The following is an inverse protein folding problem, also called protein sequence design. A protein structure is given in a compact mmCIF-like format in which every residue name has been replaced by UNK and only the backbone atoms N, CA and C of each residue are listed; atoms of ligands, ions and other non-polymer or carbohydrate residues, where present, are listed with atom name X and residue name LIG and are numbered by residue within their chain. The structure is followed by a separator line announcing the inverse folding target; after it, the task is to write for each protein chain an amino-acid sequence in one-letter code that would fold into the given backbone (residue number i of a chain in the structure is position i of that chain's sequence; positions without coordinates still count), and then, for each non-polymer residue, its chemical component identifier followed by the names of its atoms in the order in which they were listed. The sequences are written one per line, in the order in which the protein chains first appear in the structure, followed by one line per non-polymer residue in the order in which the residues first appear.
data_IF_895565546339
#
_entry.id   IF_895565546339
#
_cell.length_a   1.000
_cell.length_b   1.000
_cell.length_c   1.000
_cell.angle_alpha   90.00
_cell.angle_beta   90.00
_cell.angle_gamma   90.00
#
_symmetry.space_group_name_H-M   'P 1'
#
loop_
_entity.id
_entity.type
_entity.pdbx_description
1 polymer ?
#
# COMPACT_ATOMS: atom_id res chain seq x y z
N UNK A 1 -7.92 0.74 -0.88
CA UNK A 1 -7.98 2.04 -1.36
C UNK A 1 -7.65 2.28 -0.07
N UNK A 2 -7.66 4.04 0.76
CA UNK A 2 -8.04 4.19 1.91
C UNK A 2 -9.44 4.53 2.16
N UNK A 3 -10.49 4.31 2.12
CA UNK A 3 -11.53 4.74 2.89
C UNK A 3 -11.72 5.17 4.06
N UNK A 4 -13.15 6.06 4.48
CA UNK A 4 -13.17 6.66 5.69
C UNK A 4 -13.21 5.50 6.84
N UNK A 5 -13.84 3.89 6.31
CA UNK A 5 -13.49 2.85 7.84
C UNK A 5 -12.14 2.48 7.77
N UNK A 6 -10.99 2.61 7.21
CA UNK A 6 -9.52 1.91 7.12
C UNK A 6 -8.81 3.77 7.94
N UNK A 7 -9.47 4.73 7.92
CA UNK A 7 -9.08 5.99 9.17
C UNK A 7 -9.46 5.44 10.07
N UNK A 8 -10.91 5.12 10.85
CA UNK A 8 -11.20 5.04 11.88
C UNK A 8 -10.56 3.67 12.31
N UNK A 9 -10.05 2.66 11.28
CA UNK A 9 -9.27 1.95 12.22
C UNK A 9 -8.45 2.09 12.72
N UNK A 10 -7.74 2.87 11.46
CA UNK A 10 -5.96 3.26 11.80
C UNK A 10 -6.22 4.71 13.24
N UNK A 11 -7.10 5.48 13.26
CA UNK A 11 -6.63 6.48 14.40
C UNK A 11 -7.36 5.84 15.92
N UNK A 12 -8.08 4.36 15.48
CA UNK A 12 -8.40 3.90 16.87
C UNK A 12 -7.14 2.42 17.17
N UNK A 13 -6.71 2.41 15.95
CA UNK A 13 -5.30 1.71 16.45
C UNK A 13 -4.31 2.49 16.91
N UNK A 14 -3.76 3.48 16.29
CA UNK A 14 -3.02 4.76 17.19
C UNK A 14 -3.35 5.33 18.21
N UNK A 15 -4.79 5.24 18.51
CA UNK A 15 -5.36 5.47 19.44
C UNK A 15 -4.94 4.28 21.23
N UNK A 16 -5.30 3.21 20.69
CA UNK A 16 -5.13 2.13 21.47
C UNK A 16 -3.18 1.77 21.42
N UNK A 17 -2.24 1.68 20.32
CA UNK A 17 -0.88 2.11 20.68
C UNK A 17 -0.30 3.13 21.43
N UNK A 18 -0.71 4.67 21.22
CA UNK A 18 -0.56 5.31 22.31
C UNK A 18 -0.57 4.95 24.42
N UNK A 19 -2.49 4.65 24.26
CA UNK A 19 -2.85 4.38 25.69
C UNK A 19 -2.22 3.24 26.15
N UNK A 20 -1.65 1.96 25.04
CA UNK A 20 -1.29 0.72 25.89
C UNK A 20 -0.14 0.32 24.89
N UNK A 21 1.44 1.25 25.05
CA UNK A 21 2.34 0.75 24.14
C UNK A 21 3.01 -0.53 24.66
N UNK A 22 2.43 -1.45 25.70
CA UNK A 22 2.94 -2.88 25.96
C UNK A 22 2.25 -3.44 25.86
N UNK A 23 0.63 -3.50 25.70
CA UNK A 23 -0.17 -4.07 25.25
C UNK A 23 -1.69 -3.91 26.16
N UNK A 24 -2.53 -4.54 25.78
CA UNK A 24 -3.86 -3.96 26.79
C UNK A 24 -3.66 -4.54 28.31
N UNK A 25 -2.95 -5.74 28.72
CA UNK A 25 -2.81 -6.43 30.02
C UNK A 25 -1.99 -5.23 30.49
N UNK A 26 -1.24 -4.63 30.50
CA UNK A 26 -0.91 -3.27 31.16
C UNK A 26 -1.44 -2.24 31.31
N UNK A 27 -1.12 -1.73 32.41
CA UNK A 27 -1.80 -0.15 32.86
C UNK A 27 -1.26 1.15 31.94
N UNK A 28 -2.53 1.34 31.52
CA UNK A 28 -2.52 2.55 30.67
C UNK A 28 -1.63 3.88 31.24
N UNK A 29 -0.71 4.30 30.81
CA UNK A 29 0.10 5.77 31.01
C UNK A 29 -0.56 7.05 31.73
N UNK A 30 -2.03 6.96 31.32
CA UNK A 30 -2.98 7.77 31.83
C UNK A 30 -3.44 7.19 32.82
N UNK A 31 -2.87 6.54 33.59
CA UNK A 31 -3.13 6.09 34.85
C UNK A 31 -4.66 5.52 35.25
N UNK A 32 -5.44 5.42 34.44
CA UNK A 32 -7.25 4.97 34.37
C UNK A 32 -7.15 3.91 32.87
N UNK A 33 -8.38 2.60 33.11
CA UNK A 33 -8.03 1.72 32.19
C UNK A 33 -9.53 2.44 31.14
N UNK A 34 -8.93 2.06 29.86
CA UNK A 34 -9.54 2.98 28.92
C UNK A 34 -9.81 1.90 27.60
N UNK A 35 -11.34 1.99 27.48
CA UNK A 35 -11.48 1.01 25.97
C UNK A 35 -11.53 1.81 24.53
N UNK A 36 -11.02 1.64 23.52
CA UNK A 36 -10.89 2.23 22.28
C UNK A 36 -11.54 1.35 21.01
N UNK A 37 -12.37 2.23 20.50
CA UNK A 37 -13.10 1.48 19.78
C UNK A 37 -13.75 2.19 18.22
N UNK A 38 -13.79 2.28 17.05
CA UNK A 38 -14.56 2.58 16.08
C UNK A 38 -15.98 3.10 16.51
N UNK A 39 -16.74 4.03 16.20
CA UNK A 39 -18.29 4.36 16.07
C UNK A 39 -18.90 4.74 17.53
N UNK A 40 -20.37 4.80 17.87
CA UNK A 40 -20.43 5.21 19.20
C UNK A 40 -20.47 4.71 20.22
N UNK A 41 -20.71 4.69 22.04
CA UNK A 41 -20.53 4.11 22.72
C UNK A 41 -21.71 2.89 22.67
N UNK A 42 -22.20 2.05 23.40
CA UNK A 42 -23.36 1.31 23.33
C UNK A 42 -23.49 1.92 24.68
N UNK A 43 -24.56 2.70 24.72
CA UNK A 43 -25.15 2.95 26.55
C UNK A 43 -24.95 2.34 27.46
N UNK A 44 -25.90 1.03 27.61
CA UNK A 44 -25.32 -0.32 28.51
C UNK A 44 -23.85 -0.56 29.07
N UNK A 45 -23.43 0.00 27.97
CA UNK A 45 -22.02 -0.60 28.07
C UNK A 45 -20.57 0.42 28.73
N UNK A 46 -21.18 1.53 28.34
CA UNK A 46 -20.64 3.21 28.73
C UNK A 46 -20.89 3.24 30.15
N UNK A 47 -22.49 3.19 30.24
CA UNK A 47 -22.62 3.40 32.09
C UNK A 47 -21.95 2.35 32.76
N UNK A 48 -22.22 1.00 32.90
CA UNK A 48 -21.40 0.04 33.70
C UNK A 48 -19.88 0.32 33.64
N UNK A 49 -19.41 0.59 32.84
CA UNK A 49 -18.22 0.51 32.27
C UNK A 49 -17.02 2.04 33.44
N UNK A 50 -18.25 3.33 33.15
CA UNK A 50 -18.28 4.51 34.15
C UNK A 50 -18.21 4.71 35.65
N UNK A 51 -19.27 3.67 35.63
CA UNK A 51 -19.60 3.13 37.31
C UNK A 51 -18.58 2.59 37.82
N UNK A 52 -17.63 1.50 36.63
CA UNK A 52 -16.29 0.49 37.34
C UNK A 52 -14.93 1.34 37.10
N UNK A 53 -15.47 3.01 36.98
CA UNK A 53 -14.27 4.00 37.06
C UNK A 53 -13.27 3.91 35.32
N UNK A 54 -13.78 3.58 34.35
CA UNK A 54 -13.14 3.13 33.28
C UNK A 54 -13.08 4.30 32.13
N UNK A 55 -12.71 4.71 31.78
CA UNK A 55 -12.98 5.55 30.47
C UNK A 55 -12.85 5.25 28.75
N UNK A 56 -14.10 5.94 28.23
CA UNK A 56 -13.95 5.16 26.66
C UNK A 56 -13.33 6.04 25.73
N UNK A 57 -12.85 5.79 24.84
CA UNK A 57 -12.26 6.49 23.80
C UNK A 57 -12.76 5.88 22.46
N UNK A 58 -13.82 7.10 22.22
CA UNK A 58 -14.76 6.30 20.70
C UNK A 58 -14.25 7.39 19.15
N UNK A 59 -14.19 6.75 18.39
CA UNK A 59 -13.81 7.38 17.27
C UNK A 59 -14.92 7.63 16.04
N UNK A 60 -14.95 8.35 15.22
CA UNK A 60 -16.23 8.29 14.35
C UNK A 60 -16.11 9.79 13.85
N UNK A 61 -16.33 9.69 12.27
CA UNK A 61 -16.82 10.53 11.60
C UNK A 61 -17.57 11.81 11.44
N UNK A 62 -17.18 12.81 11.23
CA UNK A 62 -17.68 14.24 11.36
C UNK A 62 -18.58 14.38 9.65
N UNK A 63 -19.77 15.06 9.67
CA UNK A 63 -20.59 15.29 8.68
C UNK A 63 -19.83 16.19 7.53
N UNK A 64 -18.63 16.87 7.99
CA UNK A 64 -17.68 17.56 6.96
C UNK A 64 -16.98 16.87 6.46
N UNK A 65 -17.06 17.21 5.06
CA UNK A 65 -16.53 16.63 4.20
C UNK A 65 -16.08 17.42 2.76
N UNK A 66 -14.77 17.67 2.40
CA UNK A 66 -14.34 18.82 1.07
C UNK A 66 -13.58 17.86 0.23
N UNK A 67 -13.78 17.84 -0.81
CA UNK A 67 -13.34 17.86 -2.23
C UNK A 67 -12.15 18.45 -2.04
N UNK A 68 -11.09 18.23 -1.32
CA UNK A 68 -9.47 18.96 -1.83
C UNK A 68 -8.65 19.04 -3.24
N UNK A 69 -9.53 18.05 -3.84
CA UNK A 69 -8.22 17.94 -5.06
C UNK A 69 -7.93 19.02 -6.11
N UNK A 70 -6.92 19.17 -5.94
CA UNK A 70 -6.26 20.34 -6.64
C UNK A 70 -5.28 20.32 -7.94
N UNK A 71 -5.13 18.97 -8.05
CA UNK A 71 -3.86 18.65 -9.12
C UNK A 71 -4.08 17.24 -9.51
N UNK A 72 -5.19 16.63 -9.97
CA UNK A 72 -5.78 15.34 -10.14
C UNK A 72 -5.02 15.16 -11.74
N UNK A 73 -3.45 14.39 -11.99
CA UNK A 73 -2.94 14.06 -13.08
C UNK A 73 -1.39 13.46 -12.99
N UNK A 74 -1.10 13.49 -11.50
CA UNK A 74 -0.20 12.38 -11.20
C UNK A 74 -0.57 11.23 -11.69
N UNK A 75 1.01 10.87 -12.68
CA UNK A 75 1.00 9.45 -13.67
C UNK A 75 1.13 8.28 -12.89
N UNK A 76 0.36 7.14 -13.21
CA UNK A 76 0.89 5.95 -12.74
C UNK A 76 1.94 5.41 -11.94
N UNK A 77 1.75 5.60 -10.34
CA UNK A 77 3.09 5.52 -9.46
C UNK A 77 3.34 4.01 -9.59
N UNK A 78 4.41 3.16 -9.41
CA UNK A 78 4.38 1.80 -8.71
C UNK A 78 4.47 2.07 -7.42
N UNK A 79 3.41 1.60 -7.10
CA UNK A 79 3.33 0.76 -5.35
C UNK A 79 3.49 -0.50 -5.02
N UNK A 80 4.36 -1.34 -5.86
CA UNK A 80 4.33 -2.95 -5.84
C UNK A 80 5.83 -2.89 -6.87
N UNK A 81 6.26 -3.78 -7.14
CA UNK A 81 7.45 -3.80 -8.13
C UNK A 81 7.02 -5.28 -8.86
N UNK A 82 7.70 -5.61 -10.15
CA UNK A 82 7.26 -6.88 -10.34
C UNK A 82 7.38 -7.70 -9.47
N UNK A 83 6.71 -8.82 -9.28
CA UNK A 83 7.11 -9.98 -8.99
C UNK A 83 7.38 -11.44 -9.91
N UNK A 84 8.47 -12.29 -10.05
CA UNK A 84 9.22 -13.27 -10.36
C UNK A 84 9.33 -14.39 -10.34
N UNK A 85 8.11 -15.46 -10.72
CA UNK A 85 8.17 -16.78 -9.92
C UNK A 85 9.31 -17.56 -11.27
N UNK A 86 9.61 -16.80 -12.15
CA UNK A 86 10.69 -17.05 -13.03
C UNK A 86 11.78 -16.96 -12.98
N UNK A 87 12.76 -17.35 -13.25
CA UNK A 87 14.23 -16.57 -13.56
C UNK A 87 15.06 -17.35 -14.77
N UNK A 88 15.57 -16.26 -15.36
CA UNK A 88 16.39 -17.04 -16.36
C UNK A 88 18.32 -16.09 -16.44
N UNK A 89 18.46 -17.14 -15.90
CA UNK A 89 20.25 -17.31 -15.97
C UNK A 89 21.29 -17.22 -17.02
N UNK A 90 22.08 -16.15 -17.27
CA UNK A 90 22.96 -17.05 -18.15
C UNK A 90 24.74 -17.10 -17.46
N UNK A 91 24.64 -18.65 -18.05
CA UNK A 91 26.38 -18.96 -17.85
C UNK A 91 27.06 -18.89 -19.28
N UNK A 92 28.26 -18.25 -19.59
CA UNK A 92 28.58 -18.44 -20.97
C UNK A 92 27.64 -18.80 -21.72
N UNK A 93 27.82 -19.14 -22.85
CA UNK A 93 26.45 -19.72 -23.99
C UNK A 93 25.73 -20.66 -23.56
N UNK A 94 24.65 -20.39 -22.37
CA UNK A 94 24.07 -21.13 -22.06
C UNK A 94 23.01 -20.21 -21.38
N UNK A 95 21.49 -20.57 -20.97
CA UNK A 95 20.71 -19.68 -20.75
C UNK A 95 20.08 -20.72 -19.57
N UNK A 96 20.19 -20.51 -18.44
CA UNK A 96 19.22 -21.55 -17.57
C UNK A 96 17.66 -21.54 -16.93
N UNK A 97 16.47 -21.88 -17.40
CA UNK A 97 15.21 -21.41 -16.77
C UNK A 97 14.86 -22.01 -15.22
N UNK A 98 14.54 -21.27 -14.84
CA UNK A 98 14.21 -21.99 -13.18
C UNK A 98 13.03 -21.24 -12.56
N UNK A 99 12.63 -22.24 -11.91
CA UNK A 99 11.25 -21.68 -10.89
C UNK A 99 10.07 -22.21 -11.01
N UNK A 100 8.76 -21.51 -10.93
CA UNK A 100 7.35 -21.72 -11.30
C UNK A 100 7.16 -21.11 -12.20
N UNK A 101 6.00 -21.82 -13.45
CA UNK A 101 5.49 -21.43 -14.62
C UNK A 101 4.36 -20.46 -14.01
N UNK A 102 4.20 -19.13 -14.81
CA UNK A 102 3.16 -18.28 -14.29
C UNK A 102 3.01 -17.42 -15.72
N UNK A 103 1.91 -16.99 -15.87
CA UNK A 103 1.80 -15.82 -16.87
C UNK A 103 3.00 -14.62 -17.11
N UNK A 104 3.65 -14.99 -17.71
CA UNK A 104 5.06 -14.01 -17.58
C UNK A 104 6.07 -14.30 -19.04
N UNK A 105 6.32 -13.07 -19.13
CA UNK A 105 7.35 -13.25 -20.75
C UNK A 105 9.00 -13.46 -20.59
N UNK A 106 9.13 -14.55 -21.13
CA UNK A 106 10.58 -14.43 -21.09
C UNK A 106 11.22 -14.43 -22.18
N UNK A 107 12.17 -13.29 -22.43
CA UNK A 107 13.26 -12.70 -23.54
C UNK A 107 14.99 -13.35 -23.39
N UNK A 108 15.19 -13.90 -24.62
CA UNK A 108 16.38 -14.14 -24.67
C UNK A 108 17.02 -13.22 -25.58
N UNK A 109 17.80 -12.12 -25.21
CA UNK A 109 18.28 -11.60 -27.09
C UNK A 109 19.74 -12.16 -26.66
N UNK A 110 19.81 -12.42 -28.17
CA UNK A 110 21.02 -12.96 -28.76
C UNK A 110 21.98 -11.92 -29.85
N UNK A 111 23.12 -11.47 -29.36
CA UNK A 111 23.87 -10.44 -30.68
C UNK A 111 23.12 -9.21 -31.02
N UNK A 112 22.17 -8.86 -29.48
CA UNK A 112 21.13 -7.62 -29.77
C UNK A 112 19.74 -7.96 -30.68
N UNK A 113 19.92 -9.16 -30.61
CA UNK A 113 18.07 -9.96 -31.57
C UNK A 113 17.16 -10.23 -30.24
N UNK A 114 16.21 -9.96 -30.41
CA UNK A 114 15.21 -10.38 -28.96
C UNK A 114 14.48 -11.26 -29.77
N UNK A 115 14.37 -12.51 -28.56
CA UNK A 115 13.50 -13.61 -28.71
C UNK A 115 12.71 -13.65 -27.75
N UNK A 116 10.97 -13.49 -27.90
CA UNK A 116 10.20 -13.28 -26.68
C UNK A 116 9.74 -14.75 -26.83
N UNK A 117 8.92 -15.87 -25.44
CA UNK A 117 8.05 -16.49 -25.46
C UNK A 117 6.84 -16.24 -23.94
N UNK A 118 6.04 -16.31 -24.60
CA UNK A 118 4.64 -15.84 -23.44
C UNK A 118 4.35 -16.63 -23.11
N UNK A 119 4.78 -16.96 -22.03
CA UNK A 119 4.62 -18.27 -20.50
C UNK A 119 3.14 -18.07 -20.23
N UNK A 120 2.39 -19.23 -20.27
CA UNK A 120 1.41 -20.09 -19.59
C UNK A 120 1.38 -20.70 -18.54
N UNK A 121 0.49 -20.45 -17.61
CA UNK A 121 0.09 -20.92 -16.32
C UNK A 121 0.60 -22.66 -16.27
N UNK A 122 0.38 -23.19 -17.37
CA UNK A 122 0.26 -24.96 -17.53
C UNK A 122 1.45 -25.00 -18.51
N UNK A 123 2.29 -24.15 -18.88
CA UNK A 123 3.99 -25.05 -18.97
C UNK A 123 4.65 -25.02 -18.58
N UNK A 124 5.34 -26.13 -18.58
CA UNK A 124 6.32 -26.89 -17.47
C UNK A 124 8.06 -25.98 -17.66
N UNK A 125 9.21 -25.81 -17.01
CA UNK A 125 10.19 -24.90 -16.99
C UNK A 125 10.55 -25.46 -18.24
N UNK A 126 10.88 -26.99 -18.35
CA UNK A 126 11.40 -27.35 -19.68
C UNK A 126 10.71 -27.11 -20.93
N UNK A 127 9.84 -27.15 -20.79
CA UNK A 127 8.62 -26.77 -22.05
C UNK A 127 8.90 -25.40 -22.52
N UNK A 128 9.14 -24.71 -21.75
CA UNK A 128 9.20 -23.01 -21.92
C UNK A 128 10.23 -22.64 -22.57
N UNK A 129 12.21 -23.46 -22.05
CA UNK A 129 13.17 -23.81 -22.53
C UNK A 129 13.27 -24.26 -24.07
N UNK A 130 12.37 -25.49 -24.32
CA UNK A 130 12.06 -25.79 -25.97
C UNK A 130 11.91 -24.93 -26.80
N UNK A 131 10.79 -24.39 -26.07
CA UNK A 131 9.75 -23.18 -26.63
C UNK A 131 10.86 -22.16 -27.31
N UNK A 132 11.82 -21.41 -26.37
CA UNK A 132 12.68 -20.79 -26.61
C UNK A 132 13.74 -20.89 -27.59
N UNK A 133 14.25 -21.77 -27.44
CA UNK A 133 15.22 -22.24 -28.46
C UNK A 133 14.79 -22.84 -29.53
N UNK A 134 13.50 -23.03 -29.81
CA UNK A 134 12.93 -23.31 -31.52
C UNK A 134 12.63 -22.01 -31.76
N UNK A 135 12.97 -21.18 -30.78
CA UNK A 135 12.96 -18.94 -31.77
C UNK A 135 13.73 -18.62 -32.27
N UNK A 136 15.21 -19.49 -31.28
CA UNK A 136 16.52 -18.88 -31.34
C UNK A 136 17.50 -20.04 -32.32
N UNK A 137 18.06 -19.60 -33.26
CA UNK A 137 19.00 -20.06 -34.17
C UNK A 137 20.05 -20.65 -33.91
N UNK A 138 20.84 -22.13 -34.27
CA UNK A 138 21.76 -22.24 -33.51
C UNK A 138 21.80 -22.51 -32.31
N UNK A 139 20.59 -22.99 -31.28
CA UNK A 139 20.30 -23.21 -29.92
C UNK A 139 19.50 -24.60 -30.29
N UNK A 140 20.10 -25.00 -28.70
CA UNK A 140 19.55 -26.50 -28.11
C UNK A 140 18.98 -26.53 -27.03
N UNK A 141 18.06 -27.06 -26.30
CA UNK A 141 17.51 -27.17 -25.12
C UNK A 141 17.64 -28.50 -24.66
N UNK A 142 18.09 -28.92 -23.61
CA UNK A 142 18.44 -29.85 -22.80
C UNK A 142 17.11 -29.45 -21.37
N UNK A 143 16.22 -30.11 -20.82
CA UNK A 143 15.42 -29.85 -19.59
C UNK A 143 15.37 -28.47 -19.65
N UNK A 144 15.98 -27.37 -18.52
CA UNK A 144 15.64 -26.32 -18.52
C UNK A 144 16.25 -25.19 -19.41
N UNK A 145 17.50 -26.12 -20.02
CA UNK A 145 18.93 -25.61 -20.45
C UNK A 145 18.54 -24.94 -21.48
N UNK A 146 19.00 -23.71 -22.56
CA UNK A 146 19.28 -23.11 -23.57
C UNK A 146 20.63 -23.54 -23.80
N UNK A 147 20.90 -24.05 -24.78
CA UNK A 147 22.76 -23.53 -25.29
C UNK A 147 22.89 -22.76 -26.96
N UNK A 148 23.20 -21.87 -26.48
CA UNK A 148 23.40 -21.03 -27.99
C UNK A 148 24.48 -20.89 -28.77
N UNK A 149 24.92 -21.90 -29.88
CA UNK A 149 26.28 -21.62 -30.12
C UNK A 149 26.56 -20.47 -31.29
N UNK A 150 27.54 -19.91 -30.82
CA UNK A 150 27.92 -19.02 -31.91
C UNK A 150 27.27 -17.72 -31.21
N UNK A 151 26.93 -17.26 -29.92
CA UNK A 151 26.65 -16.24 -29.71
C UNK A 151 27.99 -15.38 -29.10
N UNK A 152 28.10 -14.10 -29.40
CA UNK A 152 28.90 -13.23 -28.62
C UNK A 152 28.30 -12.40 -27.68
N UNK A 153 27.12 -12.14 -27.68
CA UNK A 153 26.72 -11.67 -25.95
C UNK A 153 24.88 -12.74 -26.19
N UNK A 154 24.97 -12.65 -25.15
CA UNK A 154 23.59 -13.09 -24.46
C UNK A 154 22.98 -12.72 -23.09
N UNK A 155 22.08 -11.68 -23.13
CA UNK A 155 21.37 -11.03 -22.13
C UNK A 155 19.85 -12.20 -22.08
N UNK A 156 19.23 -11.91 -20.45
CA UNK A 156 18.36 -12.83 -20.55
C UNK A 156 17.59 -12.13 -19.72
N UNK A 157 16.15 -12.07 -19.56
CA UNK A 157 15.06 -11.12 -19.17
C UNK A 157 14.10 -11.72 -18.59
N UNK A 158 13.36 -11.86 -17.80
CA UNK A 158 11.87 -12.19 -17.38
C UNK A 158 10.87 -10.63 -16.99
N UNK A 159 9.85 -11.18 -17.32
CA UNK A 159 8.96 -10.05 -17.33
C UNK A 159 7.95 -10.24 -16.38
N UNK A 160 8.10 -9.57 -14.67
CA UNK A 160 6.42 -9.81 -13.84
C UNK A 160 5.36 -8.72 -14.46
N UNK A 161 4.31 -8.71 -13.21
CA UNK A 161 3.69 -7.86 -13.13
C UNK A 161 3.77 -7.61 -11.83
N UNK A 162 3.48 -5.72 -11.97
CA UNK A 162 3.53 -5.13 -10.68
C UNK A 162 2.44 -4.66 -10.34
N UNK A 163 2.25 -3.54 -9.31
CA UNK A 163 1.17 -2.68 -9.10
C UNK A 163 1.23 -1.46 -9.48
N UNK A 164 0.65 -0.52 -9.99
CA UNK A 164 0.69 1.02 -10.23
C UNK A 164 -0.45 1.41 -9.40
N UNK A 165 -0.53 2.01 -9.31
CA UNK A 165 -1.91 3.24 -8.64
C UNK A 165 -1.91 4.62 -9.19
N UNK A 166 -2.84 4.96 -9.54
CA UNK A 166 -3.24 6.48 -9.98
C UNK A 166 -4.20 7.12 -8.78
N UNK A 167 -4.03 8.57 -8.22
CA UNK A 167 -5.00 9.37 -7.43
C UNK A 167 -6.21 9.41 -8.38
N UNK A 168 -7.13 9.35 -8.03
CA UNK A 168 -8.82 9.50 -8.73
C UNK A 168 -8.93 11.44 -8.05
N UNK A 169 -8.67 10.92 -7.06
CA UNK A 169 -9.63 12.16 -5.95
C UNK A 169 -8.71 12.53 -4.41
N UNK A 170 -9.09 13.15 -4.07
CA UNK A 170 -8.58 13.84 -3.02
C UNK A 170 -9.67 14.49 -1.98
N UNK A 171 -9.92 14.15 -0.85
CA UNK A 171 -10.73 14.61 0.15
C UNK A 171 -10.10 14.63 1.49
N UNK A 172 -10.93 16.00 2.13
CA UNK A 172 -10.49 16.29 3.65
C UNK A 172 -12.09 16.05 4.21
N UNK A 173 -11.84 15.29 5.50
CA UNK A 173 -13.32 14.85 5.97
C UNK A 173 -12.13 15.09 7.92
N UNK A 174 -13.30 15.37 8.62
CA UNK A 174 -13.44 15.50 10.06
C UNK A 174 -13.71 14.37 10.73
N UNK A 175 -12.57 13.81 11.71
CA UNK A 175 -12.68 12.53 12.14
C UNK A 175 -12.53 13.25 13.90
N UNK A 176 -13.79 12.80 14.51
CA UNK A 176 -13.30 12.93 16.04
C UNK A 176 -13.23 12.10 17.30
N UNK A 177 -12.70 12.35 17.93
CA UNK A 177 -11.89 10.99 19.27
C UNK A 177 -13.10 11.43 20.26
N UNK A 178 -13.48 11.09 20.74
CA UNK A 178 -13.97 11.34 22.05
C UNK A 178 -14.02 10.51 23.05
N UNK A 179 -13.59 10.96 24.33
CA UNK A 179 -13.11 10.46 25.80
C UNK A 179 -14.47 10.85 26.73
N UNK A 180 -14.91 9.64 26.94
CA UNK A 180 -15.99 9.71 27.87
C UNK A 180 -15.24 9.36 29.58
N UNK A 181 -15.51 9.58 30.38
CA UNK A 181 -15.13 9.27 31.32
C UNK A 181 -15.95 9.73 32.50
N UNK A 182 -15.94 8.85 34.13
CA UNK A 182 -16.42 9.46 34.85
C UNK A 182 -16.57 10.25 35.71
N UNK A 183 -14.98 11.03 36.02
CA UNK A 183 -14.50 12.27 36.60
C UNK A 183 -13.58 13.12 35.94
N UNK A 184 -13.86 14.86 36.24
CA UNK A 184 -13.02 15.64 35.63
C UNK A 184 -11.50 15.40 35.00
N UNK A 185 -11.22 14.68 36.27
CA UNK A 185 -9.31 14.14 36.16
C UNK A 185 -9.39 13.17 35.27
N UNK A 186 -10.05 12.23 35.33
CA UNK A 186 -9.90 11.28 34.15
C UNK A 186 -9.71 11.57 33.05
N UNK A 187 -11.12 11.86 32.76
CA UNK A 187 -10.97 12.94 31.10
C UNK A 187 -10.17 13.67 30.98
N UNK A 188 -9.45 14.18 31.61
CA UNK A 188 -8.37 15.14 31.37
C UNK A 188 -7.19 14.77 30.93
N UNK A 189 -6.45 13.39 32.02
CA UNK A 189 -5.30 12.61 31.66
C UNK A 189 -5.63 11.86 30.45
N UNK A 190 -6.55 11.19 30.45
CA UNK A 190 -7.03 10.81 29.09
C UNK A 190 -6.68 11.65 27.35
N UNK A 191 -7.27 12.56 28.15
CA UNK A 191 -7.35 13.52 27.02
C UNK A 191 -5.79 14.22 26.61
N UNK A 192 -5.18 14.71 27.35
CA UNK A 192 -3.87 15.32 27.25
C UNK A 192 -3.02 14.10 26.72
N UNK A 193 -3.73 13.24 27.27
CA UNK A 193 -2.02 11.88 27.15
C UNK A 193 -2.43 11.58 25.21
N UNK A 194 -3.64 11.33 25.03
CA UNK A 194 -4.37 11.57 23.51
C UNK A 194 -4.00 12.58 22.52
N UNK A 195 -3.97 14.02 22.79
CA UNK A 195 -3.43 14.91 22.57
C UNK A 195 -2.07 15.27 21.84
N UNK A 196 -1.44 14.82 23.01
CA UNK A 196 0.06 14.85 22.72
C UNK A 196 0.38 14.03 21.72
N UNK A 197 -0.14 12.65 21.63
CA UNK A 197 0.46 11.59 20.85
C UNK A 197 0.15 11.30 19.62
N UNK A 198 -1.20 12.47 18.96
CA UNK A 198 -1.55 12.71 17.84
C UNK A 198 -0.95 13.86 17.35
N UNK A 199 -0.53 14.98 18.20
CA UNK A 199 -0.15 16.41 17.72
C UNK A 199 1.50 16.16 17.10
N UNK A 200 2.01 14.85 17.26
CA UNK A 200 3.27 14.95 16.41
C UNK A 200 3.18 14.02 15.30
N UNK A 201 1.58 13.75 14.67
CA UNK A 201 1.53 12.45 13.69
C UNK A 201 0.78 12.83 12.83
N UNK A 202 1.77 13.69 11.80
CA UNK A 202 1.24 14.75 10.40
C UNK A 202 1.02 13.58 9.42
N UNK A 203 1.45 12.65 9.00
CA UNK A 203 1.29 11.72 8.19
C UNK A 203 0.71 10.61 8.18
N UNK A 204 -0.51 9.70 7.87
CA UNK A 204 -1.28 9.17 8.28
C UNK A 204 -0.86 7.80 7.03
N UNK A 205 -0.35 6.88 7.54
CA UNK A 205 -0.22 5.66 6.64
C UNK A 205 -1.30 4.99 6.34
N UNK A 206 -1.62 4.34 5.13
CA UNK A 206 -2.66 3.33 5.11
C UNK A 206 -2.04 2.14 4.77
N UNK A 207 -2.90 1.07 4.77
CA UNK A 207 -2.67 -0.36 4.46
C UNK A 207 -2.28 -0.46 2.95
N UNK A 208 -2.37 0.65 2.10
CA UNK A 208 -2.35 -0.07 0.48
C UNK A 208 -1.33 1.15 0.33
N UNK A 209 -0.66 1.67 1.27
CA UNK A 209 0.43 2.35 0.81
C UNK A 209 0.47 3.55 0.48
N UNK A 210 -0.87 4.23 0.76
CA UNK A 210 -1.02 5.57 0.25
C UNK A 210 -0.98 6.32 1.88
N UNK A 211 -0.91 7.71 1.75
CA UNK A 211 -0.74 8.21 2.53
C UNK A 211 -1.93 9.90 3.12
N UNK A 212 -2.19 9.85 3.97
CA UNK A 212 -3.19 10.75 4.54
C UNK A 212 -2.34 11.82 5.26
N UNK A 213 -3.16 13.24 5.25
CA UNK A 213 -2.17 14.29 6.41
C UNK A 213 -3.31 14.53 7.21
N UNK A 214 -2.79 14.09 8.13
CA UNK A 214 -3.84 14.74 9.75
C UNK A 214 -3.28 16.05 9.94
N UNK A 215 -4.33 16.83 10.66
CA UNK A 215 -4.51 18.26 11.27
C UNK A 215 -5.44 18.09 12.41
N UNK A 216 -4.88 18.85 13.04
CA UNK A 216 -5.92 19.36 14.29
C UNK A 216 -6.48 20.55 13.68
N UNK A 217 -7.54 19.89 14.53
CA UNK A 217 -9.34 21.13 13.64
C UNK A 217 -9.43 22.24 14.72
N UNK A 218 -10.02 21.54 15.88
CA UNK A 218 -10.59 22.27 17.19
C UNK A 218 -10.83 21.12 18.37
N UNK A 219 -11.16 21.64 19.49
CA UNK A 219 -11.47 20.65 20.57
C UNK A 219 -12.78 20.89 21.28
N UNK A 220 -13.50 20.29 21.67
CA UNK A 220 -14.61 20.79 22.61
C UNK A 220 -14.93 19.90 23.86
N UNK A 221 -15.38 20.66 24.87
CA UNK A 221 -15.60 20.03 26.28
C UNK A 221 -16.89 20.18 26.58
N UNK A 222 -17.42 19.57 27.20
CA UNK A 222 -18.92 19.59 27.78
C UNK A 222 -19.07 18.37 28.76
N UNK A 223 -19.87 19.22 30.41
CA UNK A 223 -20.01 18.67 31.04
C UNK A 223 -21.32 18.90 31.43
N UNK A 224 -21.95 18.67 30.28
CA UNK A 224 -23.94 18.68 30.69
C UNK A 224 -24.29 18.05 31.14
N UNK A 225 -23.59 16.15 31.15
CA UNK A 225 -24.32 15.20 31.76
C UNK A 225 -23.26 14.81 33.19
N UNK A 226 -22.79 15.75 33.66
CA UNK A 226 -22.04 15.79 34.50
C UNK A 226 -22.80 15.05 36.04
N UNK A 227 -24.17 15.45 35.89
CA UNK A 227 -25.51 14.95 36.79
C UNK A 227 -25.33 13.44 36.69
N UNK A 228 -25.29 12.47 35.32
CA UNK A 228 -25.11 11.09 35.31
C UNK A 228 -23.67 10.86 35.29
N UNK A 229 -22.76 10.90 35.98
CA UNK A 229 -21.37 11.24 36.09
C UNK A 229 -20.60 11.05 35.07
N UNK A 230 -21.12 11.46 33.88
CA UNK A 230 -20.13 11.64 32.45
C UNK A 230 -19.48 12.76 32.12
N UNK A 231 -18.89 12.74 32.22
CA UNK A 231 -17.86 14.21 31.48
C UNK A 231 -16.71 13.63 30.20
N UNK A 232 -17.35 14.41 29.09
CA UNK A 232 -16.98 14.80 27.62
C UNK A 232 -15.83 15.38 27.35
N UNK A 233 -14.88 15.18 26.77
CA UNK A 233 -14.02 15.63 26.08
C UNK A 233 -14.14 15.40 24.09
N UNK A 234 -13.69 16.00 23.28
CA UNK A 234 -14.13 15.87 21.61
C UNK A 234 -12.52 16.36 21.15
N UNK A 235 -11.87 15.81 20.61
CA UNK A 235 -10.51 16.16 20.03
C UNK A 235 -11.23 15.74 18.64
N UNK A 236 -10.79 16.89 17.25
CA UNK A 236 -11.47 16.82 16.16
C UNK A 236 -10.32 17.13 15.35
N UNK A 237 -9.72 15.89 14.36
CA UNK A 237 -9.04 15.87 13.40
C UNK A 237 -9.18 15.85 11.93
N UNK A 238 -9.11 17.16 11.28
CA UNK A 238 -9.14 16.54 9.93
C UNK A 238 -8.32 16.09 9.23
N UNK A 239 -8.57 14.88 8.37
CA UNK A 239 -7.72 13.97 7.50
C UNK A 239 -7.85 14.26 6.27
N UNK A 240 -6.91 14.47 5.34
CA UNK A 240 -6.88 14.47 3.61
C UNK A 240 -6.48 13.59 3.62
N UNK A 241 -7.38 12.99 2.71
CA UNK A 241 -6.31 11.56 2.32
C UNK A 241 -7.24 11.25 0.89
N UNK A 242 -6.12 10.36 -0.11
CA UNK A 242 -6.38 9.93 -1.57
C UNK A 242 -7.19 8.72 -1.61
N UNK A 243 -8.02 9.16 -2.54
CA UNK A 243 -9.24 7.57 -3.26
C UNK A 243 -8.07 7.31 -4.64
N UNK A 244 -7.46 6.16 -4.68
CA UNK A 244 -6.54 5.55 -5.82
C UNK A 244 -7.47 4.50 -6.43
N UNK A 245 -6.93 4.69 -7.18
CA UNK A 245 -7.22 3.73 -8.45
C UNK A 245 -5.69 2.49 -8.58
N UNK A 246 -6.03 1.26 -8.59
CA UNK A 246 -4.72 0.50 -8.20
C UNK A 246 -5.21 -0.43 -10.01
N UNK A 247 -4.41 -0.42 -10.38
CA UNK A 247 -4.04 -1.52 -11.86
C UNK A 247 -2.60 -2.14 -11.57
N UNK A 248 -3.14 -3.50 -12.56
CA UNK A 248 -1.70 -4.61 -12.63
C UNK A 248 -0.74 -3.63 -14.17
N UNK A 249 0.53 -3.57 -13.97
CA UNK A 249 1.13 -3.03 -15.04
C UNK A 249 2.07 -4.23 -14.95
N UNK A 250 2.40 -4.51 -16.66
CA UNK A 250 3.73 -5.03 -17.25
C UNK A 250 4.65 -4.88 -17.20
N UNK A 251 5.60 -5.50 -16.70
CA UNK A 251 7.25 -5.20 -16.84
C UNK A 251 7.53 -5.04 -18.79
N UNK A 252 8.10 -4.01 -19.17
CA UNK A 252 8.82 -4.24 -19.98
C UNK A 252 10.30 -4.70 -20.24
N UNK A 253 10.01 -6.08 -21.13
CA UNK A 253 11.81 -6.82 -21.10
C UNK A 253 12.18 -6.56 -22.51
N UNK A 254 11.56 -5.99 -23.32
CA UNK A 254 12.32 -5.28 -24.79
C UNK A 254 11.14 -4.19 -25.43
N UNK A 255 12.14 -3.25 -25.03
CA UNK A 255 12.23 -1.63 -25.56
C UNK A 255 11.96 -1.66 -27.15
N UNK A 256 11.36 -1.33 -28.18
CA UNK A 256 11.46 -1.33 -29.20
C UNK A 256 11.25 0.38 -29.80
N UNK A 257 12.53 1.28 -30.22
CA UNK A 257 12.38 2.23 -30.68
C UNK A 257 12.07 2.31 -32.12
N UNK A 258 11.29 2.51 -32.77
CA UNK A 258 11.28 2.91 -34.31
C UNK A 258 11.27 4.25 -34.89
N UNK A 259 12.54 4.55 -34.90
CA UNK A 259 12.92 5.96 -36.01
C UNK A 259 13.36 5.85 -37.09
N UNK A 260 12.81 6.70 -37.91
CA UNK A 260 12.57 6.54 -39.27
C UNK A 260 13.50 7.45 -39.40
N UNK A 261 14.74 7.62 -40.45
CA UNK A 261 15.48 8.17 -41.27
C UNK A 261 14.85 8.86 -42.37
N UNK A 262 14.66 10.14 -42.44
CA UNK A 262 13.69 11.16 -42.98
C UNK A 262 14.57 11.31 -44.67
N UNK A 263 15.98 10.98 -44.54
CA UNK A 263 16.52 10.67 -45.92
C UNK A 263 16.56 9.49 -46.82
N UNK A 264 15.83 8.47 -46.01
CA UNK A 264 16.01 7.07 -46.88
C UNK A 264 14.67 6.47 -46.74
N UNK A 265 13.92 7.27 -45.69
CA UNK A 265 12.08 6.21 -45.46
C UNK A 265 12.65 4.75 -44.62
N UNK A 266 13.98 4.34 -44.39
CA UNK A 266 14.65 3.05 -44.01
C UNK A 266 14.02 3.40 -41.99
N UNK A 267 13.28 2.37 -41.45
CA UNK A 267 13.17 2.43 -39.89
C UNK A 267 14.65 2.17 -39.42
N UNK A 268 15.22 2.99 -38.69
CA UNK A 268 16.31 2.52 -37.97
C UNK A 268 15.94 1.74 -36.37
N UNK A 269 16.64 0.97 -36.33
CA UNK A 269 16.24 0.02 -35.36
C UNK A 269 17.69 0.04 -34.32
N UNK A 270 17.18 1.00 -33.26
CA UNK A 270 18.39 1.44 -32.18
C UNK A 270 18.37 0.21 -31.12
N UNK A 271 19.56 -0.83 -31.54
CA UNK A 271 20.02 -1.40 -30.32
C UNK A 271 20.58 -1.17 -29.41
N UNK A 272 19.77 -1.29 -28.14
CA UNK A 272 20.27 -0.54 -26.92
C UNK A 272 21.79 -1.78 -26.53
N UNK A 273 22.82 -0.97 -26.79
CA UNK A 273 24.00 -1.51 -26.68
C UNK A 273 24.28 -2.24 -24.93
#
# INVERSE_FOLDING_TARGET
MADQSDIIAQLAAMSAAALYPAGTSQPSPSGYPVKVYPGWPVPNVLDADLLAGKVHLSVYPLVTERNTTRHISEGWRQIQGPAHTITATVSGNTVTIAGTASAQNVLIQVDGQDYIYTVQPSDTINGIAAALSALIPNSTSSGPVVTITGAHAIIARVGGFGQVAREIRRQEKQFQLSVWAPTPFARDAVAKFIDTAFADVYNLAFSDGSIGFMRYSHSNQTDQTQKAGLYRRDIVYTVDFATTRVQQATEVVAPVLGVVSELSGQTILTKNL
#
